data_IF_416450413253
#
_entry.id   IF_416450413253
#
_cell.length_a   1.000
_cell.length_b   1.000
_cell.length_c   1.000
_cell.angle_alpha   90.00
_cell.angle_beta   90.00
_cell.angle_gamma   90.00
#
_symmetry.space_group_name_H-M   'P 1'
#
loop_
_entity.id
_entity.type
_entity.pdbx_description
1 polymer ?
#
# COMPACT_ATOMS: atom_id res chain seq x y z
N UNK A 1 -11.59 -5.40 -2.55
CA UNK A 1 -10.74 -4.25 -2.06
C UNK A 1 -9.33 -5.03 -1.71
N UNK A 2 -8.15 -4.13 -1.93
CA UNK A 2 -6.74 -4.27 -1.74
C UNK A 2 -5.85 -3.13 -1.45
N UNK A 3 -4.98 -2.83 -0.76
CA UNK A 3 -4.31 -2.05 0.02
C UNK A 3 -3.17 -2.32 -0.69
N UNK A 4 -2.08 -1.37 -1.21
CA UNK A 4 -0.51 -1.62 -1.36
C UNK A 4 0.06 -0.41 -0.15
N UNK A 5 0.76 -0.85 -0.34
CA UNK A 5 1.36 0.68 1.03
C UNK A 5 2.94 0.44 0.76
N UNK A 6 3.44 1.55 0.27
CA UNK A 6 5.10 1.91 0.21
C UNK A 6 5.18 3.21 0.75
N UNK A 7 6.50 3.73 1.44
CA UNK A 7 6.89 4.88 1.47
C UNK A 7 8.50 5.49 0.79
N UNK A 8 8.71 6.55 0.73
CA UNK A 8 9.57 6.96 -0.49
C UNK A 8 9.69 6.41 -1.57
N UNK A 9 10.88 6.15 -1.88
CA UNK A 9 11.31 4.86 -3.42
C UNK A 9 10.69 3.56 -3.15
N UNK A 10 9.92 3.33 -2.78
CA UNK A 10 9.00 2.38 -2.28
C UNK A 10 7.42 2.13 -2.86
N UNK A 11 7.34 3.61 -2.57
CA UNK A 11 5.71 4.27 -3.12
C UNK A 11 5.46 3.68 -4.82
N UNK A 12 6.18 3.89 -5.63
CA UNK A 12 6.08 3.43 -7.02
C UNK A 12 5.69 1.81 -6.95
N UNK A 13 6.89 1.12 -6.21
CA UNK A 13 6.81 -0.40 -5.99
C UNK A 13 4.91 -0.44 -5.80
N UNK A 14 4.82 -0.12 -4.56
CA UNK A 14 3.35 -0.33 -3.76
C UNK A 14 2.19 0.14 -5.38
N UNK A 15 2.07 0.86 -5.74
CA UNK A 15 1.61 1.54 -7.07
C UNK A 15 1.01 0.69 -8.37
N UNK A 16 2.76 0.14 -8.33
CA UNK A 16 2.73 -1.27 -9.55
C UNK A 16 1.65 -2.21 -8.86
N UNK A 17 2.77 -2.80 -7.97
CA UNK A 17 1.58 -3.76 -6.95
C UNK A 17 0.09 -4.06 -7.27
N UNK A 18 -0.41 -2.17 -7.49
CA UNK A 18 -2.09 -2.37 -7.15
C UNK A 18 -2.32 -2.60 -8.46
N UNK A 19 -1.69 -1.80 -9.56
CA UNK A 19 -1.90 -1.70 -11.18
C UNK A 19 -1.66 -3.20 -11.59
N UNK A 20 -0.83 -4.10 -11.34
CA UNK A 20 -0.73 -5.76 -11.62
C UNK A 20 -2.03 -5.97 -10.99
N UNK A 21 -2.05 -6.04 -9.93
CA UNK A 21 -3.20 -7.07 -9.44
C UNK A 21 -4.31 -6.32 -10.20
N UNK A 22 -4.79 -5.36 -10.46
CA UNK A 22 -6.28 -4.64 -10.76
C UNK A 22 -5.88 -5.82 -12.45
N UNK A 23 -5.39 -5.48 -12.82
CA UNK A 23 -5.25 -5.85 -14.63
C UNK A 23 -5.13 -7.71 -14.98
N UNK A 24 -4.99 -8.36 -13.85
CA UNK A 24 -4.80 -9.59 -14.00
C UNK A 24 -5.63 -9.99 -12.91
N UNK A 25 -6.35 -9.41 -12.35
CA UNK A 25 -7.14 -10.44 -11.17
C UNK A 25 -8.96 -9.48 -11.27
N UNK A 26 -8.82 -8.64 -11.88
CA UNK A 26 -10.07 -7.44 -11.84
C UNK A 26 -10.40 -7.03 -10.43
N UNK A 27 -9.39 -7.76 -9.35
CA UNK A 27 -9.53 -7.37 -7.70
C UNK A 27 -9.52 -5.89 -7.94
N UNK A 28 -10.23 -4.93 -7.34
CA UNK A 28 -10.20 -3.50 -7.12
C UNK A 28 -8.89 -3.35 -5.75
N UNK A 29 -7.51 -2.73 -6.31
CA UNK A 29 -6.25 -2.64 -5.15
C UNK A 29 -6.29 -1.11 -5.76
N UNK A 30 -5.38 -0.73 -4.61
CA UNK A 30 -4.77 0.56 -4.78
C UNK A 30 -3.77 0.73 -3.82
N UNK A 31 -2.53 1.60 -4.46
CA UNK A 31 -1.66 1.60 -3.89
C UNK A 31 -1.39 3.38 -2.87
N UNK A 32 -0.91 3.26 -1.79
CA UNK A 32 -0.88 4.56 -1.23
C UNK A 32 0.39 4.60 -0.86
N UNK A 33 0.79 6.05 -0.64
CA UNK A 33 1.67 6.45 0.40
C UNK A 33 1.87 6.09 1.90
N UNK A 34 2.49 5.11 2.98
CA UNK A 34 2.05 4.65 3.30
C UNK A 34 2.63 6.42 5.16
N UNK A 35 3.06 7.33 4.46
CA UNK A 35 2.82 8.71 5.48
C UNK A 35 1.72 8.95 5.25
N UNK A 36 0.95 8.81 4.13
CA UNK A 36 -0.39 9.59 4.37
C UNK A 36 -1.81 8.96 4.99
N UNK A 37 -1.22 7.68 5.66
CA UNK A 37 -2.23 6.63 6.44
C UNK A 37 -2.91 7.29 7.04
N UNK A 38 -2.53 8.03 8.09
CA UNK A 38 -2.84 8.78 9.52
C UNK A 38 -3.89 10.00 8.82
N UNK A 39 -3.76 11.14 7.68
CA UNK A 39 -4.82 11.35 7.14
C UNK A 39 -5.93 11.11 6.51
N UNK A 40 -6.34 9.97 6.90
CA UNK A 40 -7.68 9.44 6.28
C UNK A 40 -8.19 7.81 5.96
N UNK A 41 -6.93 7.23 5.00
CA UNK A 41 -6.90 5.77 4.33
C UNK A 41 -7.13 4.98 5.75
N UNK A 42 -6.59 5.42 6.49
CA UNK A 42 -6.45 3.95 7.60
C UNK A 42 -7.51 4.12 8.13
N UNK A 43 -8.99 4.35 7.94
CA UNK A 43 -10.42 4.22 7.71
C UNK A 43 -10.66 3.23 7.09
N UNK A 44 -9.77 3.03 6.06
CA UNK A 44 -10.46 1.74 4.79
C UNK A 44 -9.52 0.80 5.69
N UNK A 45 -8.96 0.20 6.82
CA UNK A 45 -8.34 -0.62 7.29
C UNK A 45 -8.86 -1.28 8.24
N UNK A 46 -9.56 -2.81 7.99
CA UNK A 46 -9.79 -3.55 9.13
C UNK A 46 -9.53 -4.54 8.86
N UNK A 47 -10.03 -5.63 9.62
CA UNK A 47 -9.47 -6.95 9.84
C UNK A 47 -9.67 -7.66 8.67
N UNK A 48 -10.84 -7.64 7.59
CA UNK A 48 -10.98 -8.04 6.26
C UNK A 48 -10.24 -7.71 5.26
N UNK A 49 -10.13 -6.41 5.54
CA UNK A 49 -8.92 -5.21 4.42
C UNK A 49 -7.77 -5.96 3.91
N UNK A 50 -7.65 -6.92 2.73
CA UNK A 50 -6.14 -7.49 2.34
C UNK A 50 -5.05 -6.11 2.09
N UNK A 51 -4.05 -5.90 2.90
CA UNK A 51 -3.28 -5.16 2.63
C UNK A 51 -1.87 -5.48 2.69
N UNK A 52 -0.96 -5.01 1.58
CA UNK A 52 0.51 -5.46 1.11
C UNK A 52 1.09 -4.44 1.35
N UNK A 53 2.63 -4.62 2.37
CA UNK A 53 3.34 -3.22 2.69
C UNK A 53 4.89 -3.87 2.47
N UNK A 54 5.45 -2.68 1.82
CA UNK A 54 6.34 -2.88 1.17
C UNK A 54 7.94 -1.86 2.60
N UNK A 55 7.72 -2.98 3.32
CA UNK A 55 8.87 -2.23 4.41
C UNK A 55 10.16 -2.90 4.07
N UNK A 56 11.13 -1.98 3.52
CA UNK A 56 12.66 -2.65 3.31
C UNK A 56 12.90 -2.23 4.61
N UNK A 57 14.83 -2.70 4.88
CA UNK A 57 15.06 -2.28 6.20
C UNK A 57 16.44 -1.19 5.51
N UNK A 58 15.27 -0.13 5.39
CA UNK A 58 15.93 1.42 5.48
C UNK A 58 15.76 2.75 6.35
N UNK A 59 16.13 3.93 5.83
CA UNK A 59 16.28 4.85 6.79
C UNK A 59 14.60 5.24 6.75
N UNK A 60 13.57 4.72 6.53
CA UNK A 60 12.21 4.94 6.89
C UNK A 60 11.67 3.35 7.40
N UNK A 61 12.17 2.41 7.23
CA UNK A 61 11.62 1.15 8.37
C UNK A 61 10.73 1.70 9.11
N UNK A 62 11.75 2.51 10.16
CA UNK A 62 10.96 2.48 11.23
C UNK A 62 9.84 3.45 11.99
N UNK A 63 9.46 3.91 10.19
CA UNK A 63 8.29 4.92 9.53
C UNK A 63 7.17 4.43 8.86
N UNK A 64 7.60 3.37 8.54
CA UNK A 64 6.50 2.37 7.98
C UNK A 64 5.50 1.38 9.08
#
# INVERSE_FOLDING_TARGET
>A
NFLYLGRGINYPIALEGALKLKEISYIHAEGYPAGEMKHGPIALIDEEMPTVVVALKDRVYDKM
#
